data_IF_156792059713
#
_entry.id   IF_156792059713
#
_cell.length_a   1.000
_cell.length_b   1.000
_cell.length_c   1.000
_cell.angle_alpha   90.00
_cell.angle_beta   90.00
_cell.angle_gamma   90.00
#
_symmetry.space_group_name_H-M   'P 1'
#
loop_
_entity.id
_entity.type
_entity.pdbx_description
1 polymer ?
#
# COMPACT_ATOMS: atom_id res chain seq x y z
N UNK A 1 -24.28 -29.31 8.92
CA UNK A 1 -23.69 -27.81 9.94
C UNK A 1 -24.81 -26.78 9.97
N UNK A 2 -25.32 -26.26 10.53
CA UNK A 2 -26.65 -25.56 10.90
C UNK A 2 -25.62 -24.45 10.07
N UNK A 3 -26.83 -23.80 9.83
CA UNK A 3 -26.88 -22.44 8.76
C UNK A 3 -26.76 -21.05 9.78
N UNK A 4 -26.36 -21.28 11.26
CA UNK A 4 -26.29 -20.67 12.53
C UNK A 4 -24.90 -20.79 12.51
N UNK A 5 -24.60 -21.92 12.46
CA UNK A 5 -22.88 -22.07 12.61
C UNK A 5 -22.09 -21.90 11.46
N UNK A 6 -22.93 -21.64 10.07
CA UNK A 6 -22.09 -21.17 8.88
C UNK A 6 -22.45 -19.74 9.05
N UNK A 7 -23.69 -19.12 9.45
CA UNK A 7 -23.38 -17.84 9.77
C UNK A 7 -22.00 -17.10 10.72
N UNK A 8 -22.18 -17.83 11.86
CA UNK A 8 -21.08 -17.84 12.43
C UNK A 8 -19.72 -17.91 12.23
N UNK A 9 -19.51 -18.65 11.56
CA UNK A 9 -18.10 -18.99 10.89
C UNK A 9 -17.86 -17.86 9.82
N UNK A 10 -18.55 -17.20 8.92
CA UNK A 10 -18.67 -15.98 7.92
C UNK A 10 -18.10 -15.15 8.64
N UNK A 11 -19.12 -14.78 10.09
CA UNK A 11 -18.63 -13.75 10.96
C UNK A 11 -17.39 -13.22 11.57
N UNK A 12 -16.70 -14.54 11.81
CA UNK A 12 -15.40 -14.75 12.08
C UNK A 12 -14.51 -14.38 11.42
N UNK A 13 -14.36 -14.69 10.01
CA UNK A 13 -14.52 -14.86 9.23
C UNK A 13 -13.63 -12.95 8.99
N UNK A 14 -15.12 -12.43 7.82
CA UNK A 14 -14.92 -11.46 7.95
C UNK A 14 -14.36 -10.23 8.97
N UNK A 15 -14.38 -10.55 10.38
CA UNK A 15 -13.49 -9.27 11.20
C UNK A 15 -12.35 -10.22 11.15
N UNK A 16 -12.09 -10.95 10.63
CA UNK A 16 -10.38 -11.19 10.55
C UNK A 16 -10.14 -10.62 8.72
N UNK A 17 -10.55 -10.75 7.65
CA UNK A 17 -10.52 -9.70 6.75
C UNK A 17 -10.53 -8.10 7.57
N UNK A 18 -11.39 -7.59 8.19
CA UNK A 18 -11.21 -6.23 8.42
C UNK A 18 -10.17 -6.07 9.10
N UNK A 19 -9.41 -6.82 9.95
CA UNK A 19 -7.97 -6.88 10.70
C UNK A 19 -6.91 -6.65 9.88
N UNK A 20 -7.11 -7.54 8.76
CA UNK A 20 -6.28 -7.33 7.85
C UNK A 20 -6.26 -6.02 6.74
N UNK A 21 -6.99 -5.42 6.29
CA UNK A 21 -7.39 -4.47 6.15
C UNK A 21 -6.75 -3.11 7.09
N UNK A 22 -7.40 -3.49 8.11
CA UNK A 22 -6.37 -2.03 8.61
C UNK A 22 -4.99 -1.97 9.08
N UNK A 23 -4.53 -3.43 8.43
CA UNK A 23 -3.06 -3.51 8.50
C UNK A 23 -2.43 -3.54 7.37
N UNK A 24 -3.09 -3.31 6.37
CA UNK A 24 -2.62 -2.57 5.59
C UNK A 24 -2.73 -1.60 4.64
N UNK A 25 -3.91 -0.43 5.52
CA UNK A 25 -4.14 0.41 5.59
C UNK A 25 -2.92 1.60 6.17
N UNK A 26 -2.43 0.60 7.89
CA UNK A 26 -1.38 1.37 8.60
C UNK A 26 -0.27 0.80 7.44
N UNK A 27 0.04 0.48 6.79
CA UNK A 27 1.17 -0.34 6.00
C UNK A 27 1.35 0.82 4.58
N UNK A 28 0.66 1.22 4.00
CA UNK A 28 0.30 2.49 2.89
C UNK A 28 1.01 3.70 3.52
N UNK A 29 0.20 3.45 4.56
CA UNK A 29 0.42 5.07 5.58
C UNK A 29 1.68 5.24 5.12
N UNK A 30 2.14 4.25 6.06
CA UNK A 30 4.26 4.29 6.35
C UNK A 30 4.64 4.10 5.03
N UNK A 31 4.24 3.32 4.22
CA UNK A 31 5.21 4.00 3.08
C UNK A 31 5.36 4.79 2.35
N UNK A 32 3.95 5.97 2.04
CA UNK A 32 3.99 6.88 1.75
C UNK A 32 4.48 7.88 2.48
N UNK A 33 4.29 7.74 3.98
CA UNK A 33 5.20 8.46 4.77
C UNK A 33 6.95 8.77 4.30
N UNK A 34 7.18 7.08 4.41
CA UNK A 34 8.90 6.79 4.06
C UNK A 34 9.18 7.92 2.34
N UNK A 35 8.36 7.66 1.28
CA UNK A 35 8.04 7.94 0.31
C UNK A 35 8.47 9.48 0.20
N UNK A 36 7.60 10.28 1.22
CA UNK A 36 7.46 11.70 0.98
C UNK A 36 8.98 12.08 1.42
N UNK A 37 9.06 11.50 2.96
CA UNK A 37 10.46 11.88 3.89
C UNK A 37 11.85 11.53 2.66
N UNK A 38 11.70 10.62 1.66
CA UNK A 38 12.91 10.53 0.99
C UNK A 38 13.07 11.63 -0.31
N UNK A 39 11.90 11.96 -0.71
CA UNK A 39 12.39 12.71 -1.92
C UNK A 39 12.37 14.28 -1.15
N UNK A 40 11.62 14.48 -0.24
CA UNK A 40 12.14 15.97 0.62
C UNK A 40 13.65 15.74 1.07
N UNK A 41 13.82 14.74 1.18
CA UNK A 41 15.65 14.55 1.75
C UNK A 41 16.36 14.89 0.50
N UNK A 42 15.77 14.07 -0.66
CA UNK A 42 16.44 14.66 -1.75
C UNK A 42 16.56 15.59 -2.55
N UNK A 43 15.43 16.43 -2.17
CA UNK A 43 15.14 17.93 -2.64
C UNK A 43 15.90 18.69 -1.80
N UNK A 44 16.08 18.87 -0.99
CA UNK A 44 16.58 19.12 0.54
C UNK A 44 18.44 18.70 0.39
N UNK A 45 19.25 18.38 0.08
CA UNK A 45 20.01 17.56 -0.54
C UNK A 45 20.47 18.19 -1.90
N UNK A 46 19.76 18.11 -2.87
CA UNK A 46 19.86 18.89 -4.41
C UNK A 46 20.34 20.60 -4.13
N UNK A 47 19.34 20.86 -3.23
CA UNK A 47 20.05 22.39 -2.91
C UNK A 47 20.77 22.85 -2.52
N UNK A 48 21.50 21.93 -1.17
CA UNK A 48 22.69 22.54 -0.74
C UNK A 48 23.86 21.63 -1.64
N UNK A 49 23.53 21.37 -2.72
CA UNK A 49 24.72 20.80 -3.69
C UNK A 49 24.96 22.11 -4.43
N UNK A 50 23.78 22.70 -4.83
CA UNK A 50 23.42 23.88 -5.79
C UNK A 50 23.97 24.86 -5.31
N UNK A 51 23.73 25.13 -3.36
CA UNK A 51 24.14 26.34 -2.72
C UNK A 51 26.39 25.97 -3.11
N UNK A 52 26.47 25.35 -3.01
CA UNK A 52 27.82 24.66 -2.88
C UNK A 52 28.45 24.98 -4.21
N UNK A 53 28.21 24.65 -5.46
CA UNK A 53 28.18 25.10 -6.78
C UNK A 53 28.43 26.66 -7.42
N UNK A 54 27.50 27.16 -6.70
CA UNK A 54 27.61 28.70 -6.43
C UNK A 54 28.84 29.26 -6.21
N UNK A 55 29.72 28.71 -4.87
CA UNK A 55 30.65 28.89 -3.82
C UNK A 55 31.73 28.37 -4.38
N UNK A 56 31.79 27.37 -4.87
CA UNK A 56 33.38 26.79 -6.01
C UNK A 56 32.83 26.47 -7.65
N UNK A 57 33.12 27.60 -7.84
CA UNK A 57 32.35 27.18 -9.98
C UNK A 57 33.63 26.41 -10.25
N UNK A 58 34.93 26.21 -9.96
CA UNK A 58 36.25 25.51 -10.70
C UNK A 58 35.86 23.75 -10.38
N UNK A 59 35.06 23.66 -8.84
CA UNK A 59 35.04 21.97 -8.66
C UNK A 59 33.45 21.72 -9.59
N UNK A 60 33.05 22.19 -10.43
CA UNK A 60 32.07 21.71 -10.69
C UNK A 60 31.83 20.81 -11.43
N UNK A 61 32.50 20.41 -12.32
CA UNK A 61 32.98 18.88 -13.09
C UNK A 61 32.58 18.10 -12.04
N UNK A 62 33.06 17.76 -10.84
CA UNK A 62 33.01 16.49 -10.04
C UNK A 62 32.16 16.93 -9.36
N UNK A 63 30.96 17.86 -8.82
CA UNK A 63 30.05 17.99 -8.33
C UNK A 63 28.77 17.64 -9.01
N UNK A 64 29.18 17.74 -10.84
CA UNK A 64 28.11 17.21 -11.49
C UNK A 64 28.39 15.82 -11.55
N UNK A 65 28.94 14.96 -11.52
CA UNK A 65 29.14 13.63 -11.35
C UNK A 65 28.52 13.17 -10.26
N UNK A 66 29.10 13.50 -8.74
CA UNK A 66 28.51 12.96 -7.85
C UNK A 66 26.68 13.40 -7.71
N UNK A 67 26.25 14.63 -8.32
CA UNK A 67 24.71 14.26 -8.63
C UNK A 67 24.16 13.13 -9.58
N UNK A 68 24.98 13.20 -10.84
CA UNK A 68 24.65 12.09 -11.55
C UNK A 68 24.67 10.94 -10.81
N UNK A 69 24.95 10.50 -9.77
CA UNK A 69 25.56 9.09 -9.42
C UNK A 69 24.33 9.34 -7.92
N UNK A 70 24.09 9.91 -7.26
CA UNK A 70 23.44 10.02 -6.38
C UNK A 70 21.70 10.40 -7.13
N UNK A 71 21.78 11.01 -8.03
CA UNK A 71 19.91 11.10 -8.58
C UNK A 71 19.98 9.50 -9.46
N UNK A 72 20.57 8.91 -10.04
CA UNK A 72 20.72 7.63 -10.31
C UNK A 72 20.07 6.95 -8.91
N UNK A 73 20.65 6.56 -7.78
CA UNK A 73 20.38 5.67 -6.49
C UNK A 73 19.31 6.54 -6.11
N UNK A 74 19.00 7.45 -6.12
CA UNK A 74 17.76 7.76 -5.43
C UNK A 74 16.53 7.67 -6.16
N UNK A 75 16.74 7.48 -7.34
CA UNK A 75 15.71 6.95 -8.44
C UNK A 75 15.48 5.32 -8.61
N UNK A 76 16.33 4.79 -8.03
CA UNK A 76 16.25 3.07 -7.58
C UNK A 76 15.86 3.24 -6.54
N UNK A 77 15.84 4.09 -5.52
CA UNK A 77 15.55 3.64 -4.24
C UNK A 77 13.53 4.31 -4.22
N UNK A 78 13.47 5.56 -5.16
CA UNK A 78 12.14 5.86 -5.05
C UNK A 78 11.80 4.82 -5.97
N UNK A 79 11.78 3.99 -6.87
CA UNK A 79 11.03 3.18 -7.50
C UNK A 79 10.78 1.87 -6.75
N UNK A 80 12.00 1.79 -5.74
CA UNK A 80 11.45 0.85 -5.02
C UNK A 80 10.18 0.58 -3.92
N UNK A 81 10.25 2.10 -3.01
CA UNK A 81 8.96 2.17 -2.72
C UNK A 81 7.54 2.59 -3.68
N UNK A 82 7.64 2.54 -4.93
CA UNK A 82 6.51 2.78 -5.49
C UNK A 82 6.02 1.07 -5.55
N UNK A 83 7.01 0.09 -6.28
CA UNK A 83 6.92 -1.19 -5.91
C UNK A 83 6.18 -2.20 -4.83
N UNK A 84 7.07 -1.47 -3.32
CA UNK A 84 5.96 -1.92 -2.30
C UNK A 84 4.53 -1.44 -1.99
N UNK A 85 4.33 0.13 -2.63
CA UNK A 85 3.26 0.60 -2.42
C UNK A 85 2.17 -0.78 -3.39
N UNK A 86 2.92 -0.77 -4.49
CA UNK A 86 1.39 -1.58 -5.86
C UNK A 86 1.51 -2.48 -4.91
N UNK A 87 2.73 -2.98 -4.27
CA UNK A 87 1.98 -4.73 -3.57
C UNK A 87 0.90 -4.64 -2.91
N UNK A 88 1.43 -3.57 -1.75
CA UNK A 88 -0.37 -3.48 -0.79
C UNK A 88 -1.42 -2.88 -1.87
N UNK A 89 -1.24 -2.20 -2.77
CA UNK A 89 -2.55 -2.03 -3.37
C UNK A 89 -3.20 -3.43 -3.84
N UNK A 90 -2.16 -4.05 -4.43
CA UNK A 90 -2.75 -5.38 -4.86
C UNK A 90 -3.34 -6.01 -3.90
N UNK A 91 -2.63 -6.13 -2.80
CA UNK A 91 -3.32 -7.31 -1.59
C UNK A 91 -4.31 -6.30 -1.42
N UNK A 92 -4.79 -5.17 -1.17
CA UNK A 92 -5.98 -4.40 -0.34
C UNK A 92 -7.11 -5.37 -1.58
N UNK A 93 -6.52 -5.13 -3.05
CA UNK A 93 -7.76 -5.21 -4.40
C UNK A 93 -8.16 -6.91 -3.74
N UNK A 94 -7.49 -7.39 -4.33
CA UNK A 94 -7.57 -8.81 -3.48
C UNK A 94 -8.30 -9.28 -2.45
N UNK A 95 -8.27 -8.54 -1.21
CA UNK A 95 -9.01 -8.27 0.05
C UNK A 95 -10.36 -7.94 0.03
N UNK A 96 -10.30 -6.98 -0.54
CA UNK A 96 -11.83 -6.21 -0.90
C UNK A 96 -12.56 -7.44 -1.89
N UNK A 97 -11.98 -7.72 -3.25
CA UNK A 97 -12.52 -8.83 -3.72
C UNK A 97 -12.96 -10.24 -2.87
N UNK A 98 -12.28 -10.56 -1.83
CA UNK A 98 -12.71 -11.98 -1.37
C UNK A 98 -13.86 -11.04 -0.19
N UNK A 99 -13.85 -9.82 0.31
CA UNK A 99 -14.97 -9.42 0.79
C UNK A 99 -16.66 -9.65 0.61
N UNK A 100 -16.51 -9.09 -0.84
CA UNK A 100 -17.67 -9.25 -2.33
C UNK A 100 -18.16 -10.39 -1.88
N UNK A 101 -17.27 -11.70 -1.80
CA UNK A 101 -17.61 -12.91 -2.26
C UNK A 101 -18.31 -13.72 -0.86
N UNK A 102 -17.44 -13.15 0.32
CA UNK A 102 -18.38 -13.17 1.77
C UNK A 102 -19.63 -12.61 2.16
N UNK A 103 -20.02 -11.33 1.18
CA UNK A 103 -20.68 -10.66 1.34
C UNK A 103 -22.14 -11.13 0.55
N UNK A 104 -21.83 -11.60 -0.53
CA UNK A 104 -22.43 -12.34 -1.66
C UNK A 104 -22.92 -13.99 -1.23
N UNK A 105 -21.88 -14.28 0.25
CA UNK A 105 -22.29 -15.98 0.43
C UNK A 105 -23.24 -15.85 1.14
N UNK A 106 -23.28 -14.95 2.51
CA UNK A 106 -24.06 -14.46 3.26
C UNK A 106 -25.68 -14.22 2.71
N UNK A 107 -25.76 -13.82 1.37
CA UNK A 107 -26.84 -13.33 1.08
C UNK A 107 -27.99 -14.64 0.59
N UNK A 108 -26.92 -15.48 -0.05
CA UNK A 108 -27.21 -16.91 -0.55
C UNK A 108 -27.75 -17.93 0.52
N UNK A 109 -26.69 -17.52 1.57
CA UNK A 109 -27.72 -18.50 2.76
C UNK A 109 -28.38 -18.25 3.79
N UNK A 110 -28.85 -16.98 3.79
CA UNK A 110 -30.09 -16.16 4.28
C UNK A 110 -31.14 -16.56 3.20
N UNK A 111 -31.32 -16.42 2.08
CA UNK A 111 -31.94 -16.92 0.92
C UNK A 111 -32.38 -18.77 0.97
N UNK A 112 -31.68 -19.04 0.99
CA UNK A 112 -31.94 -21.21 0.71
C UNK A 112 -32.72 -21.03 1.51
N UNK A 113 -33.29 -20.57 3.14
CA UNK A 113 -34.40 -20.88 4.03
C UNK A 113 -35.54 -20.52 3.36
N UNK A 114 -35.72 -19.56 2.91
CA UNK A 114 -37.14 -18.74 2.40
C UNK A 114 -38.26 -19.59 1.04
N UNK A 115 -37.27 -20.47 0.36
CA UNK A 115 -37.78 -21.15 -0.05
C UNK A 115 -38.36 -22.99 0.32
N UNK A 116 -38.66 -23.06 1.62
CA UNK A 116 -39.14 -24.26 2.44
C UNK A 116 -40.28 -24.03 3.30
N UNK A 117 -40.38 -22.97 3.54
CA UNK A 117 -41.62 -22.47 4.15
C UNK A 117 -42.91 -22.29 3.29
N UNK A 118 -42.82 -22.27 1.74
CA UNK A 118 -43.85 -22.29 1.01
C UNK A 118 -44.87 -23.17 1.07
N UNK A 119 -45.54 -23.68 2.05
CA UNK A 119 -46.80 -24.91 1.74
C UNK A 119 -47.89 -23.69 1.81
#
# INVERSE_FOLDING_TARGET
MNKEQKLNELRKEEARLFRQEERLLKEKRLLENQTEGFERYCSDAQTQLWDSFETYPSSRIFFEQLQSVAFYESCMISESFLDDLDKVNLQKWKLEDDLNDFYHEGIRINQMEDEEDGN
#
